data_IF_737149476263
#
_entry.id   IF_737149476263
#
_cell.length_a   1.000
_cell.length_b   1.000
_cell.length_c   1.000
_cell.angle_alpha   90.00
_cell.angle_beta   90.00
_cell.angle_gamma   90.00
#
_symmetry.space_group_name_H-M   'P 1'
#
loop_
_entity.id
_entity.type
_entity.pdbx_description
1 polymer ?
#
# COMPACT_ATOMS: atom_id res chain seq x y z
N UNK A 1 2.09 -23.03 -6.65
CA UNK A 1 0.77 -22.67 -6.67
C UNK A 1 0.83 -22.12 -8.02
N UNK A 2 0.41 -22.23 -9.29
CA UNK A 2 -0.20 -21.29 -10.68
C UNK A 2 -2.30 -20.88 -10.02
N UNK A 3 -2.30 -19.80 -10.41
CA UNK A 3 -4.08 -19.53 -10.91
C UNK A 3 -3.62 -18.32 -11.73
N UNK A 4 -4.37 -19.14 -12.71
CA UNK A 4 -4.51 -18.08 -14.22
C UNK A 4 -5.59 -16.98 -13.71
N UNK A 5 -5.46 -15.78 -14.70
CA UNK A 5 -5.87 -14.46 -14.58
C UNK A 5 -8.01 -14.54 -14.30
N UNK A 6 -8.07 -15.27 -15.03
CA UNK A 6 -9.31 -15.84 -15.01
C UNK A 6 -9.96 -16.49 -13.82
N UNK A 7 -9.09 -17.14 -13.16
CA UNK A 7 -9.82 -17.37 -12.32
C UNK A 7 -9.34 -17.00 -10.42
N UNK A 8 -9.10 -15.67 -10.58
CA UNK A 8 -8.67 -14.88 -9.72
C UNK A 8 -10.10 -13.75 -9.23
N UNK A 9 -10.12 -13.62 -8.02
CA UNK A 9 -11.37 -13.09 -7.54
C UNK A 9 -10.56 -11.32 -7.73
N UNK A 10 -11.83 -10.97 -8.19
CA UNK A 10 -11.53 -9.06 -8.33
C UNK A 10 -12.90 -8.25 -7.63
N UNK A 11 -12.67 -7.39 -7.35
CA UNK A 11 -13.40 -6.47 -6.65
C UNK A 11 -13.37 -5.06 -6.79
N UNK A 12 -13.86 -4.19 -6.38
CA UNK A 12 -13.98 -2.89 -6.85
C UNK A 12 -13.51 -2.37 -5.05
N UNK A 13 -12.72 -0.90 -5.01
CA UNK A 13 -12.68 -0.85 -3.72
C UNK A 13 -12.40 0.77 -3.74
N UNK A 14 -13.09 1.69 -3.23
CA UNK A 14 -13.94 1.32 -2.19
C UNK A 14 -15.69 1.09 -3.02
N UNK A 15 -16.53 0.67 -2.35
CA UNK A 15 -17.72 0.04 -3.58
C UNK A 15 -18.73 0.91 -4.20
N UNK A 16 -18.58 2.25 -3.38
CA UNK A 16 -19.21 3.53 -3.80
C UNK A 16 -18.45 4.43 -4.63
N UNK A 17 -17.30 4.23 -4.60
CA UNK A 17 -16.40 5.23 -5.85
C UNK A 17 -15.77 4.56 -6.52
N UNK A 18 -15.07 3.51 -6.07
CA UNK A 18 -14.54 2.36 -7.60
C UNK A 18 -13.16 2.45 -8.39
N UNK A 19 -12.38 3.17 -7.07
CA UNK A 19 -11.34 3.93 -7.43
C UNK A 19 -10.40 3.01 -7.68
N UNK A 20 -10.46 1.71 -7.25
CA UNK A 20 -9.52 0.98 -7.76
C UNK A 20 -10.19 -0.56 -7.69
N UNK A 21 -9.51 -1.16 -9.01
CA UNK A 21 -9.75 -2.99 -9.30
C UNK A 21 -8.94 -3.59 -8.53
N UNK A 22 -9.12 -4.31 -7.65
CA UNK A 22 -8.53 -5.20 -6.90
C UNK A 22 -8.48 -6.69 -7.29
N UNK A 23 -7.43 -7.45 -7.68
CA UNK A 23 -7.54 -8.71 -8.43
C UNK A 23 -6.56 -9.78 -7.21
N UNK A 24 -6.84 -10.62 -6.47
CA UNK A 24 -5.82 -11.10 -6.02
C UNK A 24 -4.93 -12.30 -6.61
N UNK A 25 -4.32 -12.33 -6.31
CA UNK A 25 -3.61 -13.41 -7.32
C UNK A 25 -3.18 -14.49 -6.22
N UNK A 26 -2.28 -15.36 -6.52
CA UNK A 26 -1.70 -16.66 -5.94
C UNK A 26 -1.73 -16.57 -4.77
N UNK A 27 -2.07 -17.33 -3.96
CA UNK A 27 -1.37 -17.48 -2.14
C UNK A 27 -1.16 -18.72 -1.95
N UNK A 28 -0.45 -18.71 -0.78
CA UNK A 28 -0.51 -20.09 0.02
C UNK A 28 -1.05 -20.24 1.30
N UNK A 29 -1.30 -21.12 2.03
CA UNK A 29 -1.57 -21.32 3.10
C UNK A 29 -0.27 -21.28 4.45
N UNK A 30 1.21 -21.68 3.55
CA UNK A 30 2.20 -22.23 4.03
C UNK A 30 2.78 -20.02 4.79
N UNK A 31 1.99 -19.39 4.01
CA UNK A 31 1.87 -17.94 4.30
C UNK A 31 0.90 -17.44 4.42
N UNK A 32 0.16 -17.46 5.79
CA UNK A 32 -1.40 -17.24 6.17
C UNK A 32 -1.40 -15.40 5.74
N UNK A 33 -0.39 -14.79 6.61
CA UNK A 33 -0.62 -13.54 6.77
C UNK A 33 0.19 -13.16 5.36
N UNK A 34 0.15 -13.55 4.20
CA UNK A 34 0.67 -12.97 2.93
C UNK A 34 -0.25 -12.56 1.93
N UNK A 35 -0.69 -11.42 1.19
CA UNK A 35 -1.24 -11.52 0.20
C UNK A 35 -0.58 -10.83 -1.00
N UNK A 36 -0.62 -10.96 -2.20
CA UNK A 36 -0.24 -10.12 -3.32
C UNK A 36 -1.76 -10.03 -4.08
N UNK A 37 -1.83 -9.07 -4.65
CA UNK A 37 -2.74 -7.97 -5.43
C UNK A 37 -2.47 -7.28 -6.62
N UNK A 38 -3.00 -7.69 -7.99
CA UNK A 38 -2.97 -6.43 -9.37
C UNK A 38 -3.85 -5.27 -8.83
N UNK A 39 -3.01 -4.22 -8.68
CA UNK A 39 -4.47 -3.03 -8.54
C UNK A 39 -4.32 -2.20 -9.49
N UNK A 40 -5.39 -1.98 -10.13
CA UNK A 40 -5.85 -1.22 -11.61
C UNK A 40 -6.59 -0.14 -10.97
N UNK A 41 -5.76 0.98 -10.80
CA UNK A 41 -5.63 2.13 -10.75
C UNK A 41 -7.07 3.24 -11.56
N UNK A 42 -7.61 3.68 -10.85
CA UNK A 42 -9.30 4.11 -11.88
C UNK A 42 -9.30 5.67 -11.18
N UNK A 43 -8.64 5.77 -10.39
CA UNK A 43 -9.15 6.89 -9.19
C UNK A 43 -8.29 8.38 -9.80
N UNK A 44 -9.26 8.81 -10.78
CA UNK A 44 -8.56 10.45 -11.21
C UNK A 44 -8.39 11.36 -10.47
N UNK A 45 -9.45 11.85 -9.99
CA UNK A 45 -10.12 12.97 -8.83
C UNK A 45 -10.34 12.72 -7.40
N UNK A 46 -10.44 11.39 -7.30
CA UNK A 46 -10.97 11.58 -5.71
C UNK A 46 -9.85 11.78 -4.44
N UNK A 47 -9.84 12.94 -3.62
CA UNK A 47 -8.46 13.06 -3.12
C UNK A 47 -8.35 12.19 -1.62
N UNK A 48 -8.92 11.60 -1.11
CA UNK A 48 -9.74 10.92 -0.19
C UNK A 48 -8.51 9.92 0.19
N UNK A 49 -7.55 10.04 1.17
CA UNK A 49 -7.38 8.54 1.51
C UNK A 49 -7.63 7.65 2.32
N UNK A 50 -8.57 7.08 1.69
CA UNK A 50 -9.38 5.79 1.77
C UNK A 50 -8.62 4.31 2.22
N UNK A 51 -7.13 4.49 1.41
CA UNK A 51 -6.09 3.02 1.50
C UNK A 51 -5.36 2.92 2.97
N UNK A 52 -5.89 2.24 3.77
CA UNK A 52 -4.98 1.89 4.98
C UNK A 52 -5.08 0.58 5.00
N UNK A 53 -4.00 -0.11 5.61
CA UNK A 53 -3.68 -1.26 6.00
C UNK A 53 -3.12 -1.90 7.28
N UNK A 54 -3.39 -3.05 8.22
CA UNK A 54 -2.45 -3.44 9.14
C UNK A 54 -1.59 -4.23 9.35
N UNK A 55 -1.05 -4.56 7.72
CA UNK A 55 0.22 -5.11 6.99
C UNK A 55 1.47 -4.30 6.91
N UNK A 56 2.26 -4.89 6.81
CA UNK A 56 3.70 -3.99 5.55
C UNK A 56 3.18 -4.42 4.40
N UNK A 57 3.54 -3.06 3.53
CA UNK A 57 3.14 -3.36 2.21
C UNK A 57 4.07 -2.91 1.18
N UNK A 58 4.63 -3.36 -0.06
CA UNK A 58 5.14 -3.55 -1.25
C UNK A 58 4.14 -2.93 -1.96
N UNK A 59 4.67 -1.96 -2.73
CA UNK A 59 4.14 -1.49 -4.20
C UNK A 59 4.45 -1.21 -5.28
N UNK A 60 4.79 -1.64 -6.13
CA UNK A 60 5.41 -1.82 -7.48
C UNK A 60 4.52 -1.20 -8.58
N UNK A 61 5.12 -0.48 -9.64
CA UNK A 61 4.38 0.42 -10.75
C UNK A 61 4.72 -0.52 -11.70
N UNK A 62 3.80 -1.45 -12.09
CA UNK A 62 3.93 -2.80 -13.18
C UNK A 62 3.40 -2.26 -14.40
N UNK A 63 2.56 -1.26 -14.73
CA UNK A 63 1.96 -0.34 -15.62
C UNK A 63 2.91 0.40 -16.59
N UNK A 64 2.06 1.33 -17.32
CA UNK A 64 3.41 2.24 -18.57
C UNK A 64 2.71 3.69 -17.85
N UNK A 65 1.97 3.63 -16.81
CA UNK A 65 1.64 5.15 -16.71
C UNK A 65 2.20 5.69 -15.36
N UNK A 66 2.54 6.97 -15.25
CA UNK A 66 2.68 7.47 -13.91
C UNK A 66 1.64 7.41 -13.35
N UNK A 67 1.76 7.06 -11.23
CA UNK A 67 0.44 6.87 -11.03
C UNK A 67 1.23 7.72 -9.80
N UNK A 68 -0.01 8.64 -9.14
CA UNK A 68 0.54 9.27 -7.96
C UNK A 68 0.48 9.12 -6.71
N UNK A 69 1.16 8.77 -5.80
CA UNK A 69 1.26 8.24 -4.01
C UNK A 69 0.65 9.89 -3.27
N UNK A 70 -0.56 9.77 -2.49
CA UNK A 70 -0.42 10.56 -1.79
C UNK A 70 -0.87 9.71 -0.46
N UNK A 71 -0.29 10.45 0.97
CA UNK A 71 0.00 9.59 1.93
C UNK A 71 -0.23 11.00 3.38
N UNK A 72 -0.41 10.58 4.47
CA UNK A 72 -0.87 11.40 5.33
C UNK A 72 0.26 10.97 6.50
N UNK A 73 0.92 12.42 6.90
CA UNK A 73 2.30 12.29 7.58
C UNK A 73 1.99 13.34 9.02
N UNK A 74 1.62 12.74 10.03
CA UNK A 74 1.87 14.14 11.03
C UNK A 74 0.83 15.13 10.88
N UNK A 75 0.12 14.74 10.29
CA UNK A 75 -1.58 15.46 9.99
C UNK A 75 -1.16 16.64 8.34
N UNK A 76 -0.25 16.41 7.68
CA UNK A 76 -0.14 16.69 6.67
C UNK A 76 0.46 15.76 5.71
N UNK A 77 0.03 15.93 4.32
CA UNK A 77 -0.48 15.27 3.07
C UNK A 77 0.61 15.67 2.31
N UNK A 78 1.32 14.04 1.98
CA UNK A 78 2.59 14.28 1.16
C UNK A 78 2.57 13.62 -0.21
N UNK A 79 2.93 14.09 -1.08
CA UNK A 79 2.79 13.68 -2.65
C UNK A 79 4.14 12.45 -3.33
N UNK A 80 3.75 12.23 -4.12
CA UNK A 80 4.99 11.80 -4.91
C UNK A 80 4.49 10.83 -6.39
N UNK A 81 5.36 10.97 -7.46
CA UNK A 81 5.11 10.25 -8.64
C UNK A 81 5.76 8.73 -8.26
N UNK A 82 5.08 7.73 -8.57
CA UNK A 82 5.64 6.95 -8.99
C UNK A 82 5.58 6.15 -10.49
N UNK A 83 6.28 6.16 -10.82
CA UNK A 83 6.86 6.01 -12.70
C UNK A 83 7.06 4.26 -12.63
N UNK A 84 6.86 3.91 -13.99
CA UNK A 84 6.54 2.49 -14.08
C UNK A 84 8.36 1.89 -13.68
N UNK A 85 8.06 1.03 -12.79
CA UNK A 85 9.15 0.69 -12.39
C UNK A 85 9.74 0.80 -11.32
N UNK A 86 9.04 2.02 -10.73
CA UNK A 86 9.50 2.45 -9.19
C UNK A 86 8.47 1.32 -8.49
N UNK A 87 9.18 1.37 -6.83
CA UNK A 87 8.63 0.28 -5.86
C UNK A 87 8.71 1.41 -4.87
N UNK A 88 7.91 0.84 -3.64
CA UNK A 88 7.77 1.86 -2.64
C UNK A 88 7.45 0.58 -1.59
N UNK A 89 7.46 1.14 -0.52
CA UNK A 89 7.39 0.24 0.97
C UNK A 89 6.23 1.69 1.62
N UNK A 90 5.18 0.72 2.13
CA UNK A 90 4.12 1.31 2.75
C UNK A 90 3.92 1.31 4.55
N UNK A 91 4.24 1.68 5.13
CA UNK A 91 4.41 1.07 6.48
C UNK A 91 2.88 0.79 7.40
N UNK A 92 2.91 0.02 7.72
CA UNK A 92 1.10 -0.67 8.59
C UNK A 92 0.95 1.14 8.95
N UNK A 93 -0.47 1.18 8.79
CA UNK A 93 -1.60 2.42 9.22
C UNK A 93 -1.14 3.55 8.75
N UNK A 94 -0.45 3.47 7.60
CA UNK A 94 -0.46 4.51 6.76
C UNK A 94 -1.61 4.95 6.09
N UNK A 95 -2.47 6.13 5.99
CA UNK A 95 -3.42 6.81 5.16
C UNK A 95 -2.96 6.76 4.25
N UNK A 96 -3.42 6.49 3.07
CA UNK A 96 -2.87 6.57 1.54
C UNK A 96 -3.71 6.58 0.46
N UNK A 97 -3.56 7.10 -0.81
CA UNK A 97 -4.18 6.91 -2.00
C UNK A 97 -3.29 6.83 -3.03
N UNK A 98 -3.59 6.47 -4.18
CA UNK A 98 -2.87 5.98 -5.87
C UNK A 98 -3.80 7.20 -6.40
N UNK A 99 -3.56 7.82 -7.01
CA UNK A 99 -4.41 8.86 -7.97
C UNK A 99 -3.39 8.82 -9.57
N UNK A 100 -4.07 8.54 -10.52
CA UNK A 100 -3.92 8.33 -11.92
C UNK A 100 -4.77 7.07 -12.41
N UNK A 101 -4.41 6.50 -13.26
CA UNK A 101 -5.23 5.23 -14.26
C UNK A 101 -3.69 4.66 -14.62
N UNK A 102 -3.72 3.29 -14.02
CA UNK A 102 -2.35 2.70 -14.16
C UNK A 102 -2.89 1.30 -13.42
N UNK A 103 -1.68 0.38 -13.80
CA UNK A 103 -1.23 -0.89 -12.72
C UNK A 103 -0.41 -0.85 -11.77
N UNK A 104 -0.53 -1.49 -10.62
CA UNK A 104 0.51 -1.49 -9.51
C UNK A 104 -0.14 -3.19 -8.96
N UNK A 105 1.50 -3.59 -8.44
CA UNK A 105 1.59 -4.74 -7.79
C UNK A 105 1.75 -4.69 -6.63
N UNK A 106 0.82 -5.03 -5.31
CA UNK A 106 0.76 -4.95 -4.10
C UNK A 106 1.28 -6.50 -3.38
N UNK A 107 1.98 -6.27 -2.98
CA UNK A 107 2.47 -7.60 -1.87
C UNK A 107 2.30 -7.43 -0.18
N UNK A 108 1.23 -7.86 0.51
CA UNK A 108 1.04 -7.52 1.56
C UNK A 108 1.24 -8.30 2.50
N UNK A 109 2.66 -8.51 3.73
CA UNK A 109 2.88 -9.10 4.50
C UNK A 109 2.75 -8.51 6.27
N UNK A 110 1.07 -9.52 6.22
CA UNK A 110 1.06 -9.30 7.62
C UNK A 110 2.49 -10.16 8.42
N UNK A 111 3.77 -9.78 8.95
CA UNK A 111 4.05 -10.54 10.08
C UNK A 111 2.85 -10.25 10.87
N UNK A 112 2.90 -11.21 11.91
CA UNK A 112 2.90 -11.18 13.37
C UNK A 112 2.95 -9.49 13.85
N UNK A 113 2.08 -8.84 13.62
CA UNK A 113 1.65 -7.49 14.23
C UNK A 113 0.96 -8.32 14.99
N UNK A 114 1.11 -9.19 15.70
CA UNK A 114 0.45 -9.72 17.31
C UNK A 114 -0.53 -8.41 17.53
N UNK A 115 -1.28 -8.61 18.47
CA UNK A 115 -2.04 -7.74 19.18
C UNK A 115 -0.79 -6.88 19.99
N UNK A 116 0.23 -7.00 20.01
CA UNK A 116 1.41 -6.78 20.74
C UNK A 116 2.13 -5.95 20.14
N UNK A 117 2.30 -5.95 18.78
CA UNK A 117 2.47 -5.07 18.37
C UNK A 117 1.82 -3.76 17.45
N UNK A 118 0.67 -4.20 17.51
CA UNK A 118 -0.64 -2.80 17.91
C UNK A 118 -0.74 -2.30 18.95
N UNK A 119 -0.43 -2.81 20.17
CA UNK A 119 -0.27 -2.68 21.23
C UNK A 119 1.12 -1.34 21.73
N UNK A 120 1.99 -1.90 21.24
CA UNK A 120 3.37 -1.36 21.01
C UNK A 120 3.20 0.24 19.92
N UNK A 121 2.56 -0.26 18.94
CA UNK A 121 1.93 1.18 18.06
C UNK A 121 1.29 2.60 18.99
N UNK A 122 0.29 1.58 19.55
CA UNK A 122 -1.03 2.20 20.65
C UNK A 122 -0.19 3.10 21.85
N UNK A 123 0.45 2.37 22.66
CA UNK A 123 0.99 2.88 23.74
C UNK A 123 2.30 3.37 23.39
N UNK A 124 3.24 3.72 22.49
CA UNK A 124 4.49 4.09 22.39
C UNK A 124 4.12 5.50 22.06
N UNK A 125 3.04 6.39 21.89
CA UNK A 125 2.68 7.84 21.40
C UNK A 125 2.88 8.10 20.41
N UNK A 126 2.22 9.54 20.10
CA UNK A 126 2.29 9.65 19.03
C UNK A 126 3.85 10.09 18.65
N UNK A 127 4.22 10.49 19.17
CA UNK A 127 5.83 10.86 19.09
C UNK A 127 6.45 9.67 18.37
N UNK A 128 6.54 8.51 18.83
CA UNK A 128 7.35 7.25 18.30
C UNK A 128 6.63 6.91 16.93
N UNK A 129 5.23 7.31 17.13
CA UNK A 129 4.43 6.56 15.60
C UNK A 129 4.77 7.70 14.31
N UNK A 130 4.99 8.61 14.87
CA UNK A 130 5.38 9.69 13.88
C UNK A 130 7.05 9.89 13.51
N UNK A 131 7.89 9.44 14.71
CA UNK A 131 9.17 8.88 14.34
C UNK A 131 9.69 7.28 13.39
N UNK A 132 8.71 6.78 13.95
CA UNK A 132 8.65 5.49 13.00
C UNK A 132 7.86 5.21 11.44
N UNK A 133 7.17 6.60 10.87
CA UNK A 133 6.76 6.74 9.72
C UNK A 133 7.77 7.82 9.26
N UNK A 134 8.51 8.77 9.79
CA UNK A 134 9.38 9.27 9.16
C UNK A 134 10.43 8.23 8.95
N UNK A 135 10.87 7.37 9.49
CA UNK A 135 12.01 6.56 9.34
C UNK A 135 11.30 5.40 7.75
N UNK A 136 10.49 5.94 8.05
CA UNK A 136 9.64 4.64 6.90
C UNK A 136 9.95 5.96 5.61
N UNK A 137 9.13 7.25 5.77
CA UNK A 137 9.47 8.01 4.69
C UNK A 137 10.72 8.30 4.06
N UNK A 138 12.25 8.21 5.12
CA UNK A 138 13.70 7.95 4.03
C UNK A 138 13.74 6.84 3.68
N UNK A 139 13.01 5.63 4.27
CA UNK A 139 13.90 4.57 2.77
C UNK A 139 12.83 4.68 2.00
N UNK A 140 12.28 5.60 1.42
CA UNK A 140 11.37 5.92 0.14
C UNK A 140 12.61 6.63 -0.69
N UNK A 141 14.06 7.58 0.29
CA UNK A 141 14.91 8.18 -0.57
C UNK A 141 15.09 7.42 -1.87
N UNK A 142 15.12 7.80 -3.06
CA UNK A 142 15.54 7.42 -4.86
C UNK A 142 16.90 7.09 -4.29
N UNK A 143 17.81 8.06 -3.88
CA UNK A 143 18.70 8.13 -3.82
C UNK A 143 19.66 6.78 -2.97
N UNK A 144 19.01 5.99 -2.51
CA UNK A 144 18.83 4.41 -1.47
C UNK A 144 19.74 4.13 -0.17
N UNK A 145 19.97 5.74 0.21
CA UNK A 145 20.52 6.46 1.98
C UNK A 145 19.46 5.51 2.55
N UNK A 146 20.10 4.81 3.26
CA UNK A 146 19.10 3.98 4.37
C UNK A 146 19.67 4.74 5.74
#
# INVERSE_FOLDING_TARGET
IIKSHDECKSWFYPEDTKCYELVELASTTALPFSKSFEMNVINQNNPELDLKTGSHQYAYNIGDTQISLNWKLGGNIHTKNLNPGDSLYIKPFIEHNFRGKGKILILRIGGKVSGDAQRELSIVGKKNAERAISETTQWFDPRGKK
#
